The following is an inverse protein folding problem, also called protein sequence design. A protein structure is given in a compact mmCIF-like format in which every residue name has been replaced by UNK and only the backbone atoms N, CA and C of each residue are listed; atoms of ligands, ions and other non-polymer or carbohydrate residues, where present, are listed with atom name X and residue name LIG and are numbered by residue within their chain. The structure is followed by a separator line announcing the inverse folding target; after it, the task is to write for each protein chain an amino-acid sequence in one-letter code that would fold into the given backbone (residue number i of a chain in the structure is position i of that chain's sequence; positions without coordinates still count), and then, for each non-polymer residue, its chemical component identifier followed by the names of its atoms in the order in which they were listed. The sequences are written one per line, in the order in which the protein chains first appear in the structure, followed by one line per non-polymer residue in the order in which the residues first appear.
data_IF_604913581482
#
_entry.id   IF_604913581482
#
_cell.length_a   1.000
_cell.length_b   1.000
_cell.length_c   1.000
_cell.angle_alpha   90.00
_cell.angle_beta   90.00
_cell.angle_gamma   90.00
#
_symmetry.space_group_name_H-M   'P 1'
#
loop_
_entity.id
_entity.type
_entity.pdbx_description
1 polymer ?
#
# COMPACT_ATOMS: atom_id res chain seq x y z
N UNK A 1 18.82 -9.41 -2.01
CA UNK A 1 17.79 -8.45 -2.83
C UNK A 1 18.06 -6.85 -2.96
N UNK A 2 17.63 -6.53 -3.08
CA UNK A 2 17.23 -4.79 -3.09
C UNK A 2 16.85 -4.34 -1.83
N UNK A 3 17.76 -3.33 -0.89
CA UNK A 3 16.93 -2.89 0.47
C UNK A 3 15.76 -1.77 -0.56
N UNK A 4 14.74 -2.57 1.09
CA UNK A 4 13.66 -1.64 0.89
C UNK A 4 13.88 0.10 0.80
N UNK A 5 12.75 0.53 0.36
CA UNK A 5 13.22 2.84 -0.06
C UNK A 5 11.81 2.80 0.77
N UNK A 6 12.20 3.51 1.60
CA UNK A 6 10.90 4.23 2.38
C UNK A 6 11.48 5.25 2.93
N UNK A 7 10.35 5.77 2.25
CA UNK A 7 10.03 7.49 2.64
C UNK A 7 9.50 7.74 4.05
N UNK A 8 10.40 8.27 4.88
CA UNK A 8 10.27 8.59 6.45
C UNK A 8 9.59 10.43 6.10
N UNK A 9 8.05 10.60 6.81
CA UNK A 9 8.00 12.01 6.50
C UNK A 9 7.64 12.38 8.42
N UNK A 10 8.43 13.50 8.71
CA UNK A 10 8.01 14.21 10.21
C UNK A 10 7.30 15.14 10.28
N UNK A 11 6.12 14.88 10.56
CA UNK A 11 5.43 15.96 10.32
C UNK A 11 5.52 16.96 11.05
N UNK A 12 6.12 17.02 12.71
CA UNK A 12 6.44 17.94 13.71
C UNK A 12 7.39 18.86 12.96
N UNK A 13 8.65 18.42 12.87
CA UNK A 13 9.69 19.07 11.81
C UNK A 13 8.90 19.65 10.26
N UNK A 14 7.99 19.07 9.49
CA UNK A 14 8.42 19.08 8.08
C UNK A 14 9.51 19.11 7.46
N UNK A 15 9.91 17.77 7.74
CA UNK A 15 10.73 16.96 6.86
C UNK A 15 10.65 15.91 6.44
N UNK A 16 11.62 15.69 5.12
CA UNK A 16 11.79 14.08 4.74
C UNK A 16 12.87 13.78 4.53
N UNK A 17 12.91 12.34 4.42
CA UNK A 17 13.79 11.32 3.45
C UNK A 17 13.68 10.26 3.12
N UNK A 18 14.61 10.17 1.86
CA UNK A 18 14.20 8.33 1.46
C UNK A 18 15.18 7.61 1.79
N UNK A 19 14.94 6.69 3.10
CA UNK A 19 15.86 5.80 3.79
C UNK A 19 15.74 4.35 3.04
N UNK A 20 16.78 3.45 2.87
CA UNK A 20 17.24 2.43 2.46
C UNK A 20 16.90 1.48 3.74
N UNK A 21 16.54 0.33 4.01
CA UNK A 21 16.35 -0.60 4.81
C UNK A 21 16.40 -1.89 3.94
N UNK A 22 17.73 -1.99 4.53
CA UNK A 22 17.84 -3.70 4.07
C UNK A 22 17.64 -4.96 4.62
N UNK A 23 17.49 -4.25 6.40
CA UNK A 23 16.85 -5.16 7.46
C UNK A 23 15.13 -5.28 7.02
N UNK A 24 14.98 -4.60 6.00
CA UNK A 24 13.28 -4.82 5.76
C UNK A 24 13.50 -6.12 4.86
N UNK A 25 14.12 -6.61 4.08
CA UNK A 25 14.53 -7.79 3.00
C UNK A 25 13.56 -8.78 3.55
N UNK A 26 13.15 -9.09 4.57
CA UNK A 26 13.02 -10.74 4.74
C UNK A 26 11.12 -10.11 4.62
N UNK A 27 10.89 -8.85 4.68
CA UNK A 27 9.51 -8.68 5.04
C UNK A 27 9.05 -8.21 3.49
N UNK A 28 8.52 -9.08 3.09
CA UNK A 28 8.37 -9.43 1.50
C UNK A 28 7.34 -8.23 1.07
N UNK A 29 6.17 -7.43 1.67
CA UNK A 29 5.98 -6.21 1.90
C UNK A 29 4.45 -5.99 2.10
N UNK A 30 3.38 -5.23 2.24
CA UNK A 30 2.05 -4.72 2.33
C UNK A 30 2.10 -5.18 3.98
N UNK A 31 1.21 -5.98 5.02
CA UNK A 31 1.25 -6.11 5.91
C UNK A 31 2.36 -6.55 6.99
N UNK A 32 3.08 -7.25 6.52
CA UNK A 32 4.69 -7.75 7.27
C UNK A 32 6.01 -6.66 7.69
N UNK A 33 5.98 -5.73 6.14
CA UNK A 33 6.56 -4.81 6.00
C UNK A 33 5.88 -3.42 6.95
N UNK A 34 4.47 -3.36 6.93
CA UNK A 34 3.77 -2.10 7.87
C UNK A 34 4.12 -2.57 9.21
N UNK A 35 4.10 -4.12 9.59
CA UNK A 35 3.90 -4.02 11.27
C UNK A 35 4.98 -3.55 11.22
N UNK A 36 6.37 -4.05 11.19
CA UNK A 36 7.53 -4.29 11.31
C UNK A 36 8.70 -2.57 11.37
N UNK A 37 7.85 -1.79 10.06
CA UNK A 37 8.06 -0.30 10.18
C UNK A 37 6.92 0.76 11.45
N UNK A 38 5.96 -0.02 11.26
CA UNK A 38 5.44 0.65 12.65
C UNK A 38 5.93 0.48 14.11
N UNK A 39 6.76 -0.66 14.30
CA UNK A 39 7.16 -1.76 15.52
C UNK A 39 8.86 -0.26 15.46
N UNK A 40 9.19 -0.39 15.07
CA UNK A 40 10.45 0.66 14.46
C UNK A 40 10.12 2.10 14.75
N UNK A 41 9.05 2.32 14.79
CA UNK A 41 8.66 4.23 14.69
C UNK A 41 7.44 4.12 15.14
N UNK A 42 7.31 3.44 16.62
CA UNK A 42 5.97 3.57 17.54
C UNK A 42 6.20 4.80 18.17
N UNK A 43 7.49 5.13 18.62
CA UNK A 43 7.16 6.02 19.47
C UNK A 43 6.85 7.65 19.48
N UNK A 44 6.72 7.57 17.74
CA UNK A 44 5.95 8.60 16.88
C UNK A 44 5.13 8.70 16.25
N UNK A 45 4.08 7.82 17.11
CA UNK A 45 2.55 7.93 16.75
C UNK A 45 2.79 7.23 15.13
N UNK A 46 3.35 6.19 14.36
CA UNK A 46 3.33 6.34 13.33
C UNK A 46 2.42 5.87 12.15
N UNK A 47 1.89 6.52 10.72
CA UNK A 47 1.08 6.05 10.50
C UNK A 47 1.73 5.33 9.11
N UNK A 48 1.82 4.13 8.98
CA UNK A 48 2.90 3.70 7.84
C UNK A 48 1.84 3.38 6.39
N UNK A 49 2.23 3.48 5.37
CA UNK A 49 1.65 2.87 4.06
C UNK A 49 2.83 1.79 3.60
N UNK A 50 2.00 1.06 3.29
CA UNK A 50 2.75 0.10 2.55
C UNK A 50 2.48 -0.54 1.26
N UNK A 51 3.20 -1.01 0.17
CA UNK A 51 3.26 -1.61 -0.77
C UNK A 51 3.63 -3.06 -1.06
N UNK A 52 2.85 -3.99 -1.97
CA UNK A 52 3.66 -5.39 -1.99
C UNK A 52 4.53 -4.99 -3.23
N UNK A 53 5.66 -6.49 -3.66
CA UNK A 53 6.10 -6.56 -4.33
C UNK A 53 5.48 -6.70 -6.09
N UNK A 54 4.15 -7.22 -6.08
CA UNK A 54 3.47 -7.40 -7.05
C UNK A 54 2.50 -5.81 -7.64
N UNK A 55 2.65 -4.97 -7.11
CA UNK A 55 1.86 -4.12 -7.49
C UNK A 55 1.98 -3.14 -8.61
N UNK A 56 1.52 -3.01 -9.52
CA UNK A 56 1.71 -2.16 -11.14
C UNK A 56 2.25 -3.05 -11.55
N UNK A 57 2.31 -4.82 -11.61
CA UNK A 57 2.84 -5.83 -12.70
C UNK A 57 1.49 -6.72 -12.30
N UNK A 58 1.24 -7.28 -11.76
CA UNK A 58 0.05 -8.20 -11.86
C UNK A 58 -1.10 -7.89 -11.52
N UNK A 59 -1.95 -8.57 -12.42
CA UNK A 59 -3.61 -8.35 -11.53
C UNK A 59 -4.51 -8.41 -10.46
N UNK A 60 -5.36 -7.92 -10.16
CA UNK A 60 -5.69 -7.79 -8.36
C UNK A 60 -4.79 -7.69 -7.25
N UNK A 61 -3.49 -7.42 -7.69
CA UNK A 61 -2.77 -6.81 -6.44
C UNK A 61 -3.16 -5.42 -6.27
N UNK A 62 -3.29 -4.45 -6.41
CA UNK A 62 -3.81 -3.21 -6.12
C UNK A 62 -3.78 -2.09 -4.82
N UNK A 63 -4.13 -3.30 -4.04
CA UNK A 63 -4.33 -2.77 -2.61
C UNK A 63 -2.64 -1.85 -1.78
N UNK A 64 -3.46 -0.92 -1.49
CA UNK A 64 -2.43 -0.29 -0.66
C UNK A 64 -2.37 -0.92 1.09
N UNK A 65 -1.70 -1.09 1.05
CA UNK A 65 -1.93 -1.34 2.79
C UNK A 65 -1.22 -0.35 4.17
N UNK A 66 -2.41 0.05 4.74
CA UNK A 66 -1.86 1.30 5.92
C UNK A 66 -2.40 0.60 7.59
N UNK A 67 -0.94 0.28 8.25
CA UNK A 67 -1.18 0.40 9.79
C UNK A 67 -1.11 1.66 10.60
N UNK A 68 -1.64 1.49 11.54
CA UNK A 68 -2.20 2.46 12.36
C UNK A 68 -2.36 1.99 13.87
N UNK A 69 -2.41 2.62 15.30
CA UNK A 69 -2.14 2.28 16.26
C UNK A 69 -3.99 3.02 16.76
N UNK A 70 -4.83 1.99 17.04
CA UNK A 70 -6.21 2.25 17.31
C UNK A 70 -6.32 1.97 18.87
N UNK A 71 -6.45 3.08 19.72
CA UNK A 71 -6.85 2.76 20.96
C UNK A 71 -5.63 1.70 22.24
N UNK A 72 -4.65 1.61 21.82
CA UNK A 72 -4.03 0.62 21.98
C UNK A 72 -3.05 -0.58 21.29
N UNK A 73 -4.37 -1.05 19.89
CA UNK A 73 -4.10 -1.92 19.27
C UNK A 73 -3.77 -1.39 17.84
N UNK A 74 -2.86 -2.45 17.27
CA UNK A 74 -2.26 -2.29 16.06
C UNK A 74 -3.19 -2.58 14.96
N UNK A 75 -3.52 -1.90 13.94
CA UNK A 75 -4.98 -2.17 12.67
C UNK A 75 -4.16 -1.94 11.63
N UNK A 76 -4.19 -3.17 10.79
CA UNK A 76 -4.40 -3.07 9.31
C UNK A 76 -5.14 -3.13 8.52
N UNK A 77 -5.34 -2.15 7.65
CA UNK A 77 -6.33 -1.67 6.39
C UNK A 77 -5.71 -1.47 5.25
N UNK A 78 -6.46 -2.18 4.40
CA UNK A 78 -6.40 -1.79 2.84
C UNK A 78 -7.00 -0.95 1.64
N UNK A 79 -6.83 -0.40 0.77
CA UNK A 79 -7.26 -0.09 -0.03
C UNK A 79 -7.22 0.06 -1.34
N UNK A 80 -7.85 -0.18 -2.03
CA UNK A 80 -8.06 -0.15 -3.43
C UNK A 80 -7.91 1.34 -4.51
N UNK A 81 -8.11 0.99 -5.74
CA UNK A 81 -7.84 2.48 -6.51
C UNK A 81 -6.51 2.32 -7.23
N UNK A 82 -5.57 3.49 -7.00
CA UNK A 82 -4.61 3.76 -8.32
C UNK A 82 -3.07 4.11 -7.07
N UNK A 83 -3.50 4.11 -5.63
CA UNK A 83 -2.38 4.63 -4.67
C UNK A 83 -1.14 4.05 -4.67
N UNK A 84 -1.32 2.27 -5.02
CA UNK A 84 -0.10 1.28 -4.33
C UNK A 84 0.85 1.62 -5.87
N UNK A 85 -0.18 1.66 -6.77
CA UNK A 85 0.64 1.94 -8.38
C UNK A 85 1.57 3.04 -7.90
N UNK A 86 0.87 4.03 -7.25
CA UNK A 86 1.77 5.54 -7.82
C UNK A 86 3.20 5.47 -6.54
N UNK A 87 2.99 4.51 -5.67
CA UNK A 87 4.07 4.22 -4.44
C UNK A 87 5.07 3.57 -5.30
N UNK A 88 4.69 2.69 -6.28
CA UNK A 88 5.45 1.96 -7.11
C UNK A 88 5.82 2.65 -8.08
N UNK A 89 5.31 3.59 -8.69
CA UNK A 89 5.97 4.03 -9.86
C UNK A 89 6.83 5.43 -9.46
N UNK A 90 6.75 5.39 -7.76
CA UNK A 90 7.65 6.63 -7.24
C UNK A 90 9.17 6.21 -6.72
N UNK A 91 9.02 4.49 -6.87
CA UNK A 91 10.31 3.52 -6.64
C UNK A 91 10.32 3.70 -5.26
N UNK A 92 9.47 3.66 -4.36
CA UNK A 92 8.98 3.58 -2.95
C UNK A 92 8.23 2.38 -2.71
N UNK A 93 8.63 1.18 -1.31
CA UNK A 93 8.07 0.41 -1.29
C UNK A 93 7.11 0.51 0.10
N UNK A 94 7.20 1.95 1.07
CA UNK A 94 6.41 2.45 1.90
C UNK A 94 7.24 3.99 2.02
N UNK A 95 5.87 4.30 3.07
CA UNK A 95 5.67 5.55 3.53
C UNK A 95 5.50 5.54 5.02
N UNK A 96 6.24 6.29 5.90
CA UNK A 96 6.34 6.23 7.64
C UNK A 96 5.64 7.69 7.43
N UNK A 97 4.37 7.78 8.19
CA UNK A 97 3.99 9.57 8.94
C UNK A 97 4.51 9.55 10.17
N UNK A 98 4.76 10.00 10.54
CA UNK A 98 5.81 10.47 11.70
C UNK A 98 5.30 11.69 12.38
N UNK A 99 4.81 11.37 13.49
CA UNK A 99 4.75 12.67 14.68
C UNK A 99 3.07 13.43 14.11
N UNK A 100 2.94 14.55 14.55
CA UNK A 100 2.21 15.74 14.00
C UNK A 100 2.54 16.91 13.97
N UNK A 101 1.75 17.56 12.47
CA UNK A 101 2.37 18.93 12.66
C UNK A 101 1.44 20.26 13.52
N UNK A 102 1.84 21.20 13.48
CA UNK A 102 1.60 22.47 14.60
C UNK A 102 -0.01 22.86 13.66
N UNK A 103 0.60 23.23 12.49
CA UNK A 103 -0.22 23.59 11.38
C UNK A 103 -1.46 22.38 10.99
N UNK A 104 -2.57 23.00 10.11
CA UNK A 104 -3.41 22.06 8.98
C UNK A 104 -2.20 21.81 7.83
N UNK A 105 -1.78 20.46 7.22
CA UNK A 105 -0.81 20.19 6.39
C UNK A 105 -1.91 19.52 5.20
N UNK A 106 -0.71 19.96 4.02
CA UNK A 106 -1.33 18.84 2.86
C UNK A 106 -0.06 18.73 1.96
N UNK A 107 0.09 16.93 1.85
CA UNK A 107 1.61 16.86 0.82
C UNK A 107 1.29 16.88 -0.43
N UNK A 108 2.51 17.24 -1.10
CA UNK A 108 2.57 16.76 -2.54
C UNK A 108 3.56 16.43 -2.50
N UNK A 109 4.02 14.62 -2.71
CA UNK A 109 4.98 13.90 -2.94
C UNK A 109 5.13 13.46 -4.40
N UNK A 110 6.11 14.02 -4.98
CA UNK A 110 6.20 13.65 -6.24
C UNK A 110 7.85 12.49 -6.30
N UNK A 111 7.65 11.41 -6.76
CA UNK A 111 8.32 10.20 -7.01
C UNK A 111 9.64 10.28 -5.90
N UNK A 112 9.21 10.59 -4.13
CA UNK A 112 9.66 10.61 -2.94
C UNK A 112 10.04 11.89 -2.63
N UNK A 113 10.20 12.94 -3.42
CA UNK A 113 10.58 14.60 -3.20
C UNK A 113 8.60 14.60 -2.26
N UNK A 114 8.93 15.21 -0.93
CA UNK A 114 7.60 15.70 -0.26
C UNK A 114 7.84 17.67 -0.92
N UNK A 115 6.23 17.98 -0.41
CA UNK A 115 6.23 19.63 -0.16
C UNK A 115 5.44 19.38 0.64
N UNK A 116 5.65 20.39 1.83
CA UNK A 116 4.38 20.67 2.63
C UNK A 116 3.78 21.61 2.17
N UNK A 117 2.23 21.54 1.75
CA UNK A 117 1.29 22.88 1.63
C UNK A 117 0.18 22.96 2.55
N UNK A 118 0.53 24.07 2.72
CA UNK A 118 -0.95 25.09 3.57
C UNK A 118 -2.10 24.61 3.69
N UNK A 119 -2.77 24.92 3.77
CA UNK A 119 -4.45 24.62 4.26
C UNK A 119 -5.25 25.24 2.85
N UNK A 120 -4.86 26.48 2.55
CA UNK A 120 -5.49 26.84 1.57
C UNK A 120 -5.13 26.30 0.07
N UNK A 121 -3.87 25.32 -0.14
CA UNK A 121 -3.75 24.56 -1.02
C UNK A 121 -4.83 23.52 -2.10
N UNK A 122 -5.10 23.60 -3.14
CA UNK A 122 -6.17 22.95 -3.53
C UNK A 122 -5.41 21.49 -3.81
N UNK A 123 -5.81 20.57 -3.81
CA UNK A 123 -5.68 19.16 -3.78
C UNK A 123 -5.51 18.70 -5.06
N UNK A 124 -6.64 19.48 -5.38
CA UNK A 124 -7.19 18.78 -7.13
C UNK A 124 -6.16 19.26 -8.14
N UNK A 125 -5.49 20.57 -7.74
CA UNK A 125 -4.42 21.22 -8.51
C UNK A 125 -2.98 20.46 -8.78
N UNK A 126 -2.33 19.64 -7.33
CA UNK A 126 -1.45 19.07 -6.92
C UNK A 126 -1.26 17.90 -8.03
N UNK A 127 0.28 17.73 -8.29
CA UNK A 127 0.58 16.34 -9.11
C UNK A 127 0.50 16.36 -10.66
N UNK A 128 0.92 15.49 -10.94
CA UNK A 128 0.58 15.02 -12.64
C UNK A 128 -0.81 14.76 -13.08
N UNK A 129 -1.54 15.11 -13.67
CA UNK A 129 -3.06 14.38 -13.78
C UNK A 129 -2.55 13.16 -14.69
N UNK A 130 -3.45 12.36 -14.34
CA UNK A 130 -3.06 10.70 -14.93
C UNK A 130 -2.05 9.98 -14.05
N UNK A 131 -1.13 10.53 -13.44
CA UNK A 131 0.08 9.98 -12.58
C UNK A 131 -0.08 10.60 -11.08
N UNK A 132 -1.01 10.76 -10.61
CA UNK A 132 -1.39 11.09 -8.79
C UNK A 132 -2.33 10.06 -8.73
N UNK A 133 -2.61 9.85 -7.55
CA UNK A 133 -3.36 9.68 -6.47
C UNK A 133 -3.73 10.88 -5.56
N UNK A 134 -4.92 10.74 -4.52
CA UNK A 134 -5.44 11.91 -3.86
C UNK A 134 -6.12 11.20 -2.82
N UNK A 135 -5.15 11.47 -2.02
CA UNK A 135 -5.93 10.68 -0.54
C UNK A 135 -6.28 12.15 0.38
N UNK A 136 -7.63 12.63 0.67
CA UNK A 136 -7.71 13.40 1.11
C UNK A 136 -8.91 13.78 2.50
N UNK A 137 -8.67 14.46 3.27
CA UNK A 137 -10.31 14.52 4.17
C UNK A 137 -11.30 14.81 3.72
N UNK A 138 -11.98 14.48 3.67
CA UNK A 138 -13.68 15.10 3.39
C UNK A 138 -14.63 15.31 4.69
N UNK A 139 -15.74 15.76 4.46
CA UNK A 139 -17.21 15.89 4.95
C UNK A 139 -17.39 14.55 5.92
N UNK A 140 -17.11 13.44 4.67
CA UNK A 140 -17.95 11.92 4.66
C UNK A 140 -16.92 11.13 5.24
N UNK A 141 -15.36 11.79 5.55
CA UNK A 141 -13.79 10.87 6.39
C UNK A 141 -12.79 10.94 5.04
N UNK A 142 -11.87 9.98 5.41
CA UNK A 142 -10.67 10.35 4.41
C UNK A 142 -10.99 9.17 3.50
N UNK A 143 -11.19 10.08 2.10
CA UNK A 143 -11.49 9.24 0.87
C UNK A 143 -10.39 9.36 -0.01
N UNK A 144 -9.90 7.99 -0.79
CA UNK A 144 -9.03 8.26 -1.86
C UNK A 144 -9.66 8.43 -3.50
N UNK A 145 -8.38 9.07 -3.93
CA UNK A 145 -9.34 9.68 -5.95
C UNK A 145 -10.79 9.86 -5.75
N UNK A 146 -11.49 10.68 -4.76
CA UNK A 146 -12.93 10.73 -4.50
C UNK A 146 -13.76 10.02 -4.66
N UNK A 147 -13.31 8.34 -4.06
CA UNK A 147 -14.12 7.48 -4.40
C UNK A 147 -13.83 6.04 -3.42
N UNK A 148 -12.92 6.00 -2.88
CA UNK A 148 -12.42 4.67 -2.70
C UNK A 148 -12.94 5.17 -0.99
N UNK A 149 -13.51 4.42 -0.02
CA UNK A 149 -13.49 4.58 1.53
C UNK A 149 -12.79 3.86 2.00
N UNK A 150 -12.30 4.22 3.55
CA UNK A 150 -11.72 3.18 4.19
C UNK A 150 -12.28 2.73 5.20
N UNK A 151 -12.39 1.76 5.66
CA UNK A 151 -13.46 0.78 7.29
C UNK A 151 -13.08 1.97 8.37
N UNK A 152 -14.20 1.47 9.20
CA UNK A 152 -13.77 2.18 10.32
C UNK A 152 -13.83 3.54 10.94
N UNK A 153 -12.92 3.91 10.07
CA UNK A 153 -12.71 5.94 10.67
C UNK A 153 -11.14 5.96 11.59
N UNK A 154 -10.64 5.00 11.55
CA UNK A 154 -9.14 4.94 11.89
C UNK A 154 -8.20 5.94 11.21
N UNK A 155 -8.15 5.80 10.31
CA UNK A 155 -7.10 6.73 9.28
C UNK A 155 -7.76 8.03 9.75
N UNK A 156 -8.98 8.47 9.25
CA UNK A 156 -9.58 9.90 9.55
C UNK A 156 -9.04 10.62 11.18
N UNK A 157 -9.33 9.54 11.67
CA UNK A 157 -9.24 9.92 13.48
C UNK A 157 -7.40 10.12 13.35
N UNK A 158 -6.51 9.48 12.70
CA UNK A 158 -5.47 9.96 12.72
C UNK A 158 -4.74 10.94 11.97
N UNK A 159 -5.69 11.33 10.79
CA UNK A 159 -5.12 12.45 9.97
C UNK A 159 -5.67 13.62 10.51
N UNK A 160 -6.47 13.62 11.21
CA UNK A 160 -7.27 14.37 12.20
C UNK A 160 -6.23 14.85 13.64
N UNK A 161 -5.57 13.82 14.33
CA UNK A 161 -5.17 14.17 14.82
C UNK A 161 -3.45 14.60 15.06
N UNK A 162 -3.39 14.19 13.55
CA UNK A 162 -1.84 14.74 13.06
C UNK A 162 -1.89 15.92 12.23
N UNK A 163 -3.02 16.95 12.52
CA UNK A 163 -3.43 18.11 11.23
C UNK A 163 -2.83 18.13 9.98
N UNK A 164 -3.19 16.18 9.74
CA UNK A 164 -2.52 16.26 8.09
C UNK A 164 -4.23 16.02 7.33
N UNK A 165 -4.15 17.22 6.20
CA UNK A 165 -5.40 17.51 5.40
C UNK A 165 -5.60 16.47 4.42
N UNK A 166 -4.23 15.62 3.98
CA UNK A 166 -4.15 14.59 2.91
C UNK A 166 -2.44 14.62 2.23
N UNK A 167 -2.58 13.71 1.35
CA UNK A 167 -1.54 13.54 0.59
C UNK A 167 -1.66 13.53 -1.21
N UNK A 168 -1.26 14.43 -1.86
CA UNK A 168 -1.15 13.74 -3.38
C UNK A 168 0.02 13.07 -3.66
N UNK A 169 -0.15 11.78 -3.80
CA UNK A 169 1.28 11.11 -4.25
C UNK A 169 1.37 10.89 -6.19
N UNK A 170 2.05 11.17 -6.64
CA UNK A 170 2.82 11.54 -8.11
C UNK A 170 3.77 10.23 -8.45
N UNK A 171 3.69 9.29 -9.15
CA UNK A 171 4.31 8.71 -9.62
C UNK A 171 4.88 8.21 -10.55
N UNK A 172 5.98 8.69 -11.67
CA UNK A 172 6.42 8.59 -13.03
C UNK A 172 7.56 7.45 -13.32
N UNK A 173 8.42 7.18 -12.41
CA UNK A 173 9.04 6.24 -13.09
C UNK A 173 8.19 4.87 -13.77
N UNK A 174 9.24 4.08 -14.86
CA UNK A 174 8.91 2.79 -15.79
C UNK A 174 9.99 2.06 -15.03
N UNK A 175 8.90 0.52 -15.74
CA UNK A 175 9.53 -0.88 -15.09
C UNK A 175 9.83 -1.30 -16.24
N UNK A 176 10.99 -2.04 -16.51
CA UNK A 176 11.22 -2.95 -17.57
C UNK A 176 10.79 -4.57 -16.71
N UNK A 177 10.59 -5.57 -17.96
CA UNK A 177 10.68 -6.93 -17.55
C UNK A 177 11.49 -7.98 -18.33
N UNK A 178 12.02 -8.34 -17.84
CA UNK A 178 13.46 -8.80 -18.70
C UNK A 178 12.99 -10.04 -19.64
N UNK A 179 11.83 -10.73 -19.52
CA UNK A 179 11.09 -11.82 -20.07
C UNK A 179 9.77 -11.44 -20.24
N UNK A 180 9.38 -10.81 -21.30
CA UNK A 180 8.16 -9.98 -21.35
C UNK A 180 7.19 -10.89 -21.73
N UNK A 181 7.46 -12.15 -22.67
CA UNK A 181 6.48 -13.22 -23.17
C UNK A 181 6.17 -14.39 -22.30
N UNK A 182 6.71 -14.92 -21.50
CA UNK A 182 6.51 -15.70 -20.37
C UNK A 182 5.88 -14.89 -19.52
N UNK A 183 6.09 -13.38 -19.29
CA UNK A 183 5.59 -12.85 -18.23
C UNK A 183 3.91 -12.49 -18.51
N UNK A 184 3.70 -12.31 -19.90
CA UNK A 184 2.17 -12.22 -20.24
C UNK A 184 1.68 -13.02 -20.45
N UNK A 185 2.37 -14.52 -20.75
CA UNK A 185 2.04 -15.66 -20.20
C UNK A 185 0.98 -15.99 -18.85
N UNK A 186 1.99 -15.68 -18.33
CA UNK A 186 1.64 -16.01 -16.74
C UNK A 186 0.50 -14.74 -16.17
N UNK A 187 0.66 -13.48 -16.78
CA UNK A 187 -0.22 -12.72 -16.68
C UNK A 187 -1.62 -12.81 -17.08
N UNK A 188 -1.88 -13.26 -17.92
CA UNK A 188 -2.99 -13.83 -18.75
C UNK A 188 -3.35 -15.33 -18.19
N UNK A 189 -2.70 -16.39 -17.83
CA UNK A 189 -3.17 -17.32 -17.11
C UNK A 189 -3.78 -16.77 -15.52
N UNK A 190 -2.93 -15.54 -14.80
CA UNK A 190 -3.95 -15.21 -13.42
C UNK A 190 -4.96 -14.63 -13.86
N UNK A 191 -5.25 -13.68 -14.82
CA UNK A 191 -6.30 -12.76 -15.81
C UNK A 191 -7.34 -14.07 -15.91
N UNK A 192 -6.92 -15.10 -16.20
CA UNK A 192 -7.99 -15.83 -16.96
C UNK A 192 -8.83 -16.83 -15.77
N UNK A 193 -8.58 -16.52 -14.41
CA UNK A 193 -8.61 -17.29 -13.14
C UNK A 193 -9.92 -15.87 -12.57
N UNK A 194 -10.41 -15.15 -13.01
CA UNK A 194 -11.40 -14.18 -12.40
C UNK A 194 -12.61 -14.91 -12.15
N UNK A 195 -13.01 -15.98 -12.78
CA UNK A 195 -13.91 -16.67 -12.01
C UNK A 195 -13.74 -17.24 -10.73
N UNK A 196 -12.27 -17.34 -9.95
CA UNK A 196 -11.90 -17.25 -8.59
C UNK A 196 -12.22 -16.42 -7.70
N UNK A 197 -12.50 -14.87 -8.25
CA UNK A 197 -12.54 -13.94 -7.53
C UNK A 197 -14.02 -13.98 -6.63
N UNK A 198 -14.01 -14.34 -5.45
CA UNK A 198 -15.31 -14.44 -4.09
C UNK A 198 -15.75 -13.08 -4.31
N UNK A 199 -15.98 -12.23 -5.19
CA UNK A 199 -17.00 -10.91 -5.27
C UNK A 199 -17.89 -10.90 -6.45
N UNK A 200 -18.78 -10.63 -6.88
CA UNK A 200 -19.78 -10.46 -7.68
C UNK A 200 -19.08 -9.15 -8.46
N UNK A 201 -19.26 -9.02 -9.90
CA UNK A 201 -18.83 -8.32 -10.81
C UNK A 201 -19.91 -6.56 -10.70
N UNK A 202 -20.05 -6.04 -10.57
CA UNK A 202 -21.14 -4.95 -10.40
C UNK A 202 -20.76 -3.77 -11.60
N UNK A 203 -21.21 -2.56 -11.47
CA UNK A 203 -21.25 -1.35 -11.81
C UNK A 203 -20.27 -0.58 -11.55
N UNK A 204 -19.72 -0.68 -10.30
CA UNK A 204 -18.38 -0.02 -9.61
C UNK A 204 -17.15 0.23 -10.70
N UNK A 205 -16.62 1.63 -10.09
CA UNK A 205 -15.07 1.77 -10.69
C UNK A 205 -14.07 0.58 -9.68
N UNK A 206 -13.37 -0.26 -11.55
CA UNK A 206 -12.53 -1.08 -10.77
C UNK A 206 -10.97 -0.23 -9.99
N UNK A 207 -10.80 -1.30 -9.70
CA UNK A 207 -9.49 -0.87 -8.66
C UNK A 207 -8.49 -1.23 -9.96
N UNK A 208 -7.00 -0.75 -9.76
CA UNK A 208 -6.16 -0.58 -10.80
C UNK A 208 -5.57 -2.26 -10.73
N UNK A 209 -5.97 -2.41 -12.14
CA UNK A 209 -5.04 -3.79 -13.13
C UNK A 209 -5.70 -5.12 -12.27
N UNK A 210 -7.47 -4.33 -11.89
CA UNK A 210 -8.98 -5.85 -12.08
C UNK A 210 -9.91 -5.35 -12.56
N UNK A 211 -10.35 -6.33 -13.66
CA UNK A 211 -11.18 -5.73 -14.96
C UNK A 211 -12.57 -6.18 -13.91
N UNK A 212 -13.00 -6.47 -13.05
CA UNK A 212 -14.21 -7.00 -12.23
C UNK A 212 -15.21 -5.75 -11.95
N UNK A 213 -14.55 -4.71 -11.85
CA UNK A 213 -15.81 -3.44 -11.54
C UNK A 213 -16.52 -4.04 -10.13
N UNK A 214 -16.49 -4.66 -9.05
CA UNK A 214 -17.03 -5.41 -8.16
C UNK A 214 -17.92 -4.85 -6.99
N UNK A 215 -18.69 -5.05 -6.76
CA UNK A 215 -20.15 -4.69 -5.57
C UNK A 215 -19.52 -3.93 -4.44
N UNK A 216 -18.18 -4.24 -4.20
CA UNK A 216 -17.29 -3.71 -3.03
C UNK A 216 -15.85 -3.10 -3.53
N UNK A 217 -15.58 -2.66 -4.24
CA UNK A 217 -14.86 -1.86 -4.87
C UNK A 217 -14.40 -0.98 -4.14
N UNK A 218 -15.62 0.10 -3.86
CA UNK A 218 -15.47 1.13 -2.82
C UNK A 218 -15.31 0.96 -1.60
N UNK A 219 -14.88 0.37 -0.86
CA UNK A 219 -14.72 -0.49 0.53
C UNK A 219 -13.74 -0.76 0.53
N UNK A 220 -12.53 -0.33 1.49
CA UNK A 220 -11.44 -1.20 1.78
C UNK A 220 -11.63 -2.07 2.31
N UNK A 221 -10.47 -2.59 2.69
CA UNK A 221 -10.45 -4.66 3.89
C UNK A 221 -9.84 -4.03 5.34
N UNK A 222 -9.83 -5.33 5.93
CA UNK A 222 -9.48 -4.83 7.26
C UNK A 222 -9.31 -6.70 7.64
N UNK A 223 -7.79 -6.59 8.18
CA UNK A 223 -7.13 -8.39 8.11
C UNK A 223 -7.25 -9.23 7.17
N UNK A 224 -7.15 -9.94 7.27
CA UNK A 224 -6.71 -11.54 5.95
C UNK A 224 -6.01 -11.98 6.26
N UNK A 225 -5.36 -12.91 5.14
CA UNK A 225 -4.51 -14.05 4.99
C UNK A 225 -2.96 -13.08 4.66
N UNK A 226 -1.88 -13.24 5.61
CA UNK A 226 -1.46 -12.15 5.86
C UNK A 226 -0.09 -12.59 4.11
N UNK A 227 0.21 -13.64 3.63
CA UNK A 227 0.73 -13.95 2.23
C UNK A 227 0.01 -12.84 1.06
N UNK A 228 -1.35 -12.91 1.06
CA UNK A 228 -2.20 -12.18 0.02
C UNK A 228 -2.07 -10.29 0.58
N UNK A 229 -2.03 -10.36 1.93
CA UNK A 229 -1.75 -9.08 2.25
C UNK A 229 -0.29 -8.28 2.44
N UNK A 230 0.39 -9.49 2.53
CA UNK A 230 2.10 -8.87 2.04
C UNK A 230 2.45 -8.87 0.81
N UNK A 231 1.39 -9.36 0.01
CA UNK A 231 1.49 -8.77 -1.93
C UNK A 231 0.41 -7.87 -2.23
N UNK A 232 -0.34 -7.31 -1.15
CA UNK A 232 -1.82 -6.53 -1.37
C UNK A 232 -2.55 -7.10 -2.32
N UNK A 233 -2.89 -8.25 -2.24
CA UNK A 233 -3.80 -9.15 -3.07
C UNK A 233 -5.18 -8.23 -2.55
N UNK A 234 -6.14 -8.17 -3.20
CA UNK A 234 -7.54 -8.15 -3.05
C UNK A 234 -7.86 -9.40 -2.44
N UNK A 235 -8.43 -9.43 -1.20
CA UNK A 235 -8.83 -10.38 0.08
C UNK A 235 -9.85 -11.02 -0.81
N UNK A 236 -10.87 -10.85 -2.29
CA UNK A 236 -11.42 -11.34 -2.66
C UNK A 236 -10.57 -12.17 -3.67
N UNK A 237 -9.50 -11.68 -4.23
CA UNK A 237 -8.18 -13.20 -5.12
C UNK A 237 -7.56 -13.90 -4.25
N UNK A 238 -7.92 -13.95 -2.59
CA UNK A 238 -6.96 -15.25 -2.28
C UNK A 238 -6.87 -16.24 -2.77
N UNK A 239 -7.98 -16.96 -3.04
CA UNK A 239 -7.86 -18.16 -4.02
C UNK A 239 -7.10 -18.63 -4.67
N UNK A 240 -6.21 -17.10 -5.20
CA UNK A 240 -5.14 -17.13 -6.44
C UNK A 240 -4.14 -17.17 -5.79
N UNK A 241 -3.80 -15.99 -5.15
CA UNK A 241 -2.66 -15.24 -4.16
C UNK A 241 -2.44 -15.79 -3.10
N UNK A 242 -3.12 -17.11 -2.47
CA UNK A 242 -2.22 -18.05 -1.15
C UNK A 242 -2.18 -19.12 -1.63
N UNK A 243 -2.00 -19.44 -3.46
CA UNK A 243 -1.21 -20.48 -3.58
C UNK A 243 0.35 -20.04 -4.16
N UNK A 244 1.22 -20.61 -3.31
CA UNK A 244 2.68 -20.71 -3.47
C UNK A 244 3.41 -20.63 -4.32
N UNK A 245 2.91 -21.80 -5.24
CA UNK A 245 3.13 -21.71 -6.68
C UNK A 245 3.19 -20.46 -7.44
N UNK A 246 2.00 -19.61 -7.63
CA UNK A 246 1.41 -19.01 -8.81
C UNK A 246 2.30 -17.66 -7.47
N UNK A 247 2.72 -17.30 -6.23
CA UNK A 247 3.29 -15.88 -5.72
C UNK A 247 4.87 -15.82 -6.07
N UNK A 248 5.43 -17.65 -5.97
CA UNK A 248 6.67 -17.59 -6.27
C UNK A 248 7.11 -17.32 -7.82
N UNK A 249 6.21 -17.91 -8.52
CA UNK A 249 6.53 -17.80 -9.88
C UNK A 249 6.62 -16.00 -10.51
N UNK A 250 5.47 -15.32 -9.95
CA UNK A 250 5.17 -14.06 -9.78
C UNK A 250 6.53 -13.09 -9.53
N UNK A 251 7.13 -13.30 -8.23
CA UNK A 251 8.08 -12.97 -7.30
C UNK A 251 9.38 -13.52 -8.22
N UNK A 252 9.37 -14.58 -8.96
CA UNK A 252 10.83 -14.57 -9.82
C UNK A 252 10.79 -14.12 -11.03
N UNK A 253 9.93 -13.65 -11.69
CA UNK A 253 9.78 -13.02 -13.11
C UNK A 253 10.13 -11.48 -12.26
N UNK A 254 10.08 -11.18 -11.23
CA UNK A 254 10.35 -9.73 -11.17
C UNK A 254 12.21 -9.67 -10.12
N UNK A 255 12.16 -10.86 -10.39
CA UNK A 255 13.35 -10.21 -9.53
C UNK A 255 13.78 -10.76 -8.43
N UNK A 256 12.97 -10.98 -7.35
CA UNK A 256 12.97 -11.35 -5.91
C UNK A 256 13.50 -12.92 -5.62
N UNK A 257 14.06 -12.78 -4.72
CA UNK A 257 14.72 -14.16 -4.62
C UNK A 257 14.03 -14.90 -3.13
N UNK A 258 12.83 -14.46 -2.68
CA UNK A 258 12.40 -15.44 -1.50
C UNK A 258 11.97 -16.68 -2.13
N UNK A 259 12.16 -17.55 -1.18
CA UNK A 259 12.27 -18.99 -1.11
C UNK A 259 10.80 -19.56 -0.04
N UNK A 260 10.04 -21.19 -0.86
CA UNK A 260 8.94 -21.03 -0.50
C UNK A 260 9.02 -21.29 0.83
N UNK A 261 10.09 -22.18 1.79
CA UNK A 261 10.36 -21.80 3.12
C UNK A 261 10.02 -19.84 3.87
N UNK A 262 10.52 -18.68 3.07
CA UNK A 262 10.47 -17.76 3.73
C UNK A 262 9.22 -17.42 3.75
N UNK A 263 8.47 -17.54 2.44
CA UNK A 263 6.72 -17.61 2.40
C UNK A 263 5.89 -18.27 3.18
N UNK A 264 6.11 -19.44 3.19
CA UNK A 264 5.33 -20.37 4.28
C UNK A 264 5.36 -19.80 5.61
N UNK A 265 6.50 -19.09 6.23
CA UNK A 265 6.76 -18.83 7.26
C UNK A 265 6.35 -17.23 7.62
N UNK A 266 5.98 -17.12 7.06
CA UNK A 266 5.46 -15.08 6.72
C UNK A 266 4.70 -14.78 8.07
N UNK A 267 3.51 -15.47 8.25
CA UNK A 267 2.67 -15.30 9.18
C UNK A 267 3.23 -15.77 10.58
N UNK A 268 4.34 -16.33 10.76
CA UNK A 268 5.24 -16.47 12.19
C UNK A 268 6.05 -15.50 12.23
N UNK A 269 6.71 -14.59 11.16
CA UNK A 269 7.47 -13.24 10.80
C UNK A 269 6.60 -12.53 11.42
N UNK A 270 5.10 -12.27 11.22
CA UNK A 270 4.09 -11.32 10.92
C UNK A 270 3.90 -11.55 12.92
N UNK A 271 3.52 -12.49 12.98
CA UNK A 271 2.74 -12.71 15.14
C UNK A 271 4.21 -12.36 15.08
N UNK A 272 5.32 -12.65 15.16
CA UNK A 272 7.09 -12.31 15.88
C UNK A 272 7.40 -11.09 16.30
N UNK A 273 6.95 -10.28 14.79
CA UNK A 273 7.25 -8.75 15.20
C UNK A 273 5.67 -7.95 15.52
N UNK A 274 4.90 -8.38 15.57
CA UNK A 274 3.19 -7.99 16.64
C UNK A 274 4.13 -8.02 17.89
N UNK A 275 4.97 -9.15 18.23
CA UNK A 275 5.55 -9.11 19.69
C UNK A 275 6.37 -8.25 20.55
N UNK A 276 6.69 -7.59 18.95
CA UNK A 276 7.78 -6.07 19.55
C UNK A 276 6.97 -5.25 19.66
N UNK A 277 6.00 -4.79 19.18
CA UNK A 277 4.64 -3.98 19.42
C UNK A 277 4.25 -3.96 21.48
N UNK A 278 3.71 -5.21 21.47
CA UNK A 278 3.14 -5.29 23.22
C UNK A 278 4.47 -4.95 24.43
#
# INVERSE_FOLDING_TARGET
MEPKRVLYINLSSKSSSIQYMPELVDYVGGVTMGVKLFALYKDVDPVVLSIGPLNGYFPFVSKTCFVAENEGVIEDLYIGGSLGFRLRFSGLDAIVLAGSSSEAVLLDILDGKVTFMDETADSSALGLPGKRSVLALSRGGLILDSYFEFPSGILEKKFIAKKLLGAVITGTKTFSIADIGKYTELFNQIMGEKDRIKVAPGSHPSCSGCPMGCTLSVNGEIGGNILVHSLVACGFAEDIYSNLGTVFACLSFLGYKYTHEQLETLADLFSRTLKEIA
#
